data_IF_980902410133
#
_entry.id   IF_980902410133
#
_cell.length_a   1.000
_cell.length_b   1.000
_cell.length_c   1.000
_cell.angle_alpha   90.00
_cell.angle_beta   90.00
_cell.angle_gamma   90.00
#
_symmetry.space_group_name_H-M   'P 1'
#
loop_
_entity.id
_entity.type
_entity.pdbx_description
1 polymer ?
#
# COMPACT_ATOMS: atom_id res chain seq x y z
N UNK A 1 -11.86 -4.77 6.99
CA UNK A 1 -10.29 -5.69 6.09
C UNK A 1 -8.97 -4.28 6.18
N UNK A 2 -8.47 -4.98 6.30
CA UNK A 2 -6.49 -4.42 6.55
C UNK A 2 -5.37 -4.87 5.60
N UNK A 3 -4.60 -4.35 4.78
CA UNK A 3 -3.95 -5.42 3.90
C UNK A 3 -2.49 -4.09 3.78
N UNK A 4 -1.30 -5.03 3.65
CA UNK A 4 -0.35 -3.80 4.02
C UNK A 4 0.46 -3.75 2.33
N UNK A 5 0.71 -3.23 1.57
CA UNK A 5 0.74 -2.96 0.27
C UNK A 5 1.98 -2.15 0.20
N UNK A 6 2.58 -2.50 -0.46
CA UNK A 6 4.15 -1.91 -1.47
C UNK A 6 3.95 -1.67 -2.79
N UNK A 7 4.54 -0.84 -3.31
CA UNK A 7 4.58 -0.27 -4.73
C UNK A 7 6.28 -0.36 -5.11
N UNK A 8 7.28 -0.79 -5.78
CA UNK A 8 8.38 0.07 -6.64
C UNK A 8 8.16 1.13 -8.01
N UNK A 9 8.50 2.19 -7.29
CA UNK A 9 8.23 3.74 -7.57
C UNK A 9 9.21 4.16 -8.60
N UNK A 10 9.28 4.60 -9.67
CA UNK A 10 10.36 5.38 -9.96
C UNK A 10 10.99 6.33 -9.50
N UNK A 11 11.68 6.69 -9.28
CA UNK A 11 12.31 7.79 -8.20
C UNK A 11 11.43 9.28 -9.47
N UNK A 12 11.52 9.24 -10.38
CA UNK A 12 11.29 10.41 -11.14
C UNK A 12 9.14 10.43 -11.21
N UNK A 13 8.72 9.78 -11.11
CA UNK A 13 7.10 9.45 -10.65
C UNK A 13 6.62 9.31 -9.04
N UNK A 14 7.73 9.88 -8.33
CA UNK A 14 7.30 9.39 -7.04
C UNK A 14 6.38 10.25 -6.61
N UNK A 15 6.35 11.42 -6.50
CA UNK A 15 5.08 12.48 -6.20
C UNK A 15 3.87 12.18 -7.14
N UNK A 16 4.39 12.08 -8.27
CA UNK A 16 3.00 11.46 -8.73
C UNK A 16 1.83 10.54 -8.53
N UNK A 17 2.54 9.23 -8.36
CA UNK A 17 2.15 8.28 -7.65
C UNK A 17 1.65 8.62 -6.03
N UNK A 18 2.97 9.17 -5.59
CA UNK A 18 2.19 9.49 -3.73
C UNK A 18 0.66 10.19 -4.35
N UNK A 19 0.45 11.05 -4.45
CA UNK A 19 -0.99 11.99 -5.12
C UNK A 19 -2.00 10.70 -5.73
N UNK A 20 -1.58 10.42 -6.78
CA UNK A 20 -2.74 9.24 -7.28
C UNK A 20 -3.14 8.16 -5.92
N UNK A 21 -2.07 7.61 -5.39
CA UNK A 21 -2.08 6.79 -4.01
C UNK A 21 -3.32 7.13 -2.86
N UNK A 22 -2.85 8.31 -2.35
CA UNK A 22 -3.58 9.04 -1.39
C UNK A 22 -5.12 9.65 -2.03
N UNK A 23 -5.15 9.81 -2.80
CA UNK A 23 -6.39 10.26 -3.48
C UNK A 23 -7.78 9.14 -3.47
N UNK A 24 -7.22 7.81 -3.11
CA UNK A 24 -8.01 6.67 -2.30
C UNK A 24 -8.00 6.83 -1.14
N UNK A 25 -9.78 6.89 -0.17
CA UNK A 25 -10.01 6.81 0.71
C UNK A 25 -10.28 5.77 1.59
N UNK A 26 -9.25 4.27 0.96
CA UNK A 26 -9.31 3.47 1.63
C UNK A 26 -7.71 3.28 2.17
N UNK A 27 -6.94 4.36 1.38
CA UNK A 27 -5.52 4.63 1.22
C UNK A 27 -5.32 4.91 3.11
N UNK A 28 -4.11 4.03 4.13
CA UNK A 28 -4.07 4.48 5.34
C UNK A 28 -2.79 4.54 5.49
N UNK A 29 -2.17 5.47 6.47
CA UNK A 29 -0.82 5.76 6.12
C UNK A 29 0.33 5.32 5.27
N UNK A 30 0.90 6.45 4.62
CA UNK A 30 1.60 5.75 3.29
C UNK A 30 2.88 6.57 3.99
N UNK A 31 3.82 5.28 3.59
CA UNK A 31 5.08 5.56 3.70
C UNK A 31 6.35 5.65 2.90
N UNK A 32 7.36 6.15 3.33
CA UNK A 32 8.10 6.24 1.85
C UNK A 32 9.64 5.60 2.66
N UNK A 33 10.07 4.77 2.06
CA UNK A 33 11.49 3.66 2.27
C UNK A 33 12.51 4.01 1.07
N UNK A 34 13.68 3.85 2.02
CA UNK A 34 15.10 3.46 0.92
C UNK A 34 14.98 2.23 0.95
N UNK A 35 14.47 1.79 -0.13
CA UNK A 35 14.42 0.21 -0.74
C UNK A 35 13.34 0.11 -2.03
N UNK A 36 14.05 -1.21 -2.66
CA UNK A 36 13.22 -1.34 -4.04
C UNK A 36 11.86 -1.20 -3.84
N UNK A 37 11.35 -1.68 -2.95
CA UNK A 37 9.51 -1.00 -2.87
C UNK A 37 9.68 -0.32 -1.84
N UNK A 38 9.56 0.99 -2.82
CA UNK A 38 9.68 2.41 -1.55
C UNK A 38 8.59 3.57 -1.15
N UNK A 39 7.31 3.00 -1.61
CA UNK A 39 6.24 3.20 -1.17
C UNK A 39 5.42 1.99 -0.71
N UNK A 40 5.06 2.54 0.87
CA UNK A 40 4.05 1.59 1.94
C UNK A 40 2.97 2.34 2.08
N UNK A 41 2.13 1.54 1.85
CA UNK A 41 0.52 1.76 2.71
C UNK A 41 -0.23 0.79 2.93
N UNK A 42 -0.90 0.91 3.86
CA UNK A 42 -2.03 0.32 4.23
C UNK A 42 -3.61 0.26 3.53
N UNK A 43 -4.17 -0.92 2.99
CA UNK A 43 -5.53 -0.25 2.54
C UNK A 43 -6.65 -1.11 3.54
N UNK A 44 -7.62 0.25 4.05
CA UNK A 44 -8.68 -0.23 4.56
C UNK A 44 -9.59 -0.70 4.27
N UNK A 45 -10.39 -1.77 3.90
CA UNK A 45 -11.67 -1.50 3.21
C UNK A 45 -13.03 -2.27 4.37
N UNK A 46 -14.30 -2.43 4.32
CA UNK A 46 -15.21 -2.87 4.74
C UNK A 46 -15.41 -4.47 4.70
N UNK A 47 -14.81 -4.79 3.70
CA UNK A 47 -14.73 -6.12 2.93
C UNK A 47 -13.35 -6.66 2.60
N UNK A 48 -13.09 -7.69 2.41
CA UNK A 48 -11.76 -8.43 1.43
C UNK A 48 -11.58 -7.94 0.48
N UNK A 49 -12.93 -8.38 -0.46
CA UNK A 49 -12.58 -7.96 -1.64
C UNK A 49 -12.59 -6.27 -2.20
N UNK A 50 -12.71 -5.51 -0.80
CA UNK A 50 -12.43 -4.35 -1.15
C UNK A 50 -10.87 -3.59 -1.25
N UNK A 51 -10.06 -4.85 -1.24
CA UNK A 51 -8.83 -4.71 -0.84
C UNK A 51 -8.21 -5.24 -2.30
N UNK A 52 -8.78 -6.02 -2.94
CA UNK A 52 -7.96 -6.32 -4.62
C UNK A 52 -8.68 -5.26 -5.23
N UNK A 53 -10.06 -4.47 -5.32
CA UNK A 53 -10.65 -3.23 -6.44
C UNK A 53 -9.92 -2.27 -5.95
N UNK A 54 -9.39 -1.87 -5.05
CA UNK A 54 -8.85 -0.68 -4.61
C UNK A 54 -7.24 -0.74 -4.99
N UNK A 55 -6.71 -1.72 -5.05
CA UNK A 55 -5.28 -1.77 -5.00
C UNK A 55 -5.28 -1.97 -6.98
N UNK A 56 -6.23 -2.82 -7.50
CA UNK A 56 -6.64 -2.70 -8.95
C UNK A 56 -6.67 -1.48 -9.47
N UNK A 57 -7.38 -0.36 -8.78
CA UNK A 57 -7.80 1.08 -9.08
C UNK A 57 -6.79 2.09 -9.25
N UNK A 58 -5.70 1.54 -8.16
CA UNK A 58 -4.18 2.53 -7.98
C UNK A 58 -3.58 1.54 -9.29
N UNK A 59 -3.46 0.15 -9.96
CA UNK A 59 -2.38 -0.16 -10.54
C UNK A 59 -3.11 0.24 -11.79
N UNK A 60 -4.34 0.51 -11.94
CA UNK A 60 -5.08 0.87 -13.67
C UNK A 60 -4.41 2.45 -13.57
N UNK A 61 -4.78 3.12 -12.51
CA UNK A 61 -4.15 4.77 -12.80
C UNK A 61 -2.63 5.10 -12.69
N UNK A 62 -1.58 4.10 -11.84
CA UNK A 62 -0.28 4.35 -12.01
C UNK A 62 0.45 3.38 -12.98
N UNK A 63 0.10 2.36 -13.66
CA UNK A 63 0.76 1.70 -14.55
C UNK A 63 1.47 0.56 -13.65
N UNK A 64 1.20 0.44 -12.40
CA UNK A 64 2.53 -0.02 -11.48
C UNK A 64 1.68 -0.76 -11.22
N UNK A 65 2.27 -1.87 -10.73
CA UNK A 65 2.19 -3.44 -9.75
C UNK A 65 2.07 -2.67 -8.50
N UNK A 66 0.91 -3.19 -7.23
CA UNK A 66 0.88 -3.02 -6.21
C UNK A 66 1.10 -4.60 -5.42
N UNK A 67 1.95 -4.79 -4.52
CA UNK A 67 1.89 -6.16 -3.23
C UNK A 67 1.40 -6.22 -2.56
N UNK A 68 0.39 -7.12 -2.43
CA UNK A 68 -0.42 -7.08 -0.83
C UNK A 68 0.37 -8.03 0.20
N UNK A 69 0.45 -7.41 1.09
CA UNK A 69 0.93 -8.56 1.97
C UNK A 69 0.25 -8.92 3.56
N UNK A 70 -1.36 -9.54 3.25
CA UNK A 70 -1.92 -9.32 4.17
C UNK A 70 -1.66 -10.09 5.60
N UNK A 71 -0.90 -10.81 5.52
CA UNK A 71 -0.77 -11.88 6.68
C UNK A 71 0.90 -10.97 7.62
N UNK A 72 1.49 -10.30 6.49
CA UNK A 72 2.83 -9.23 7.18
C UNK A 72 2.40 -8.24 8.28
N UNK A 73 0.45 -7.73 7.59
CA UNK A 73 0.58 -6.68 8.33
C UNK A 73 0.15 -7.11 10.01
N UNK A 74 -0.36 -8.47 10.44
CA UNK A 74 -0.63 -8.92 11.47
C UNK A 74 0.92 -9.11 12.18
N UNK A 75 1.61 -9.19 11.68
CA UNK A 75 3.18 -9.89 11.76
C UNK A 75 3.49 -8.17 11.76
N UNK A 76 3.42 -7.55 11.44
CA UNK A 76 3.68 -5.98 11.30
C UNK A 76 3.40 -5.16 13.01
N UNK A 77 2.49 -5.71 13.87
CA UNK A 77 1.34 -5.04 14.42
C UNK A 77 1.98 -5.54 15.70
N UNK A 78 1.52 -7.07 16.12
CA UNK A 78 1.94 -8.09 17.15
C UNK A 78 3.58 -8.15 16.83
N UNK A 79 4.60 -7.28 16.14
CA UNK A 79 5.73 -7.95 16.03
C UNK A 79 6.51 -6.60 17.08
N UNK A 80 5.81 -5.72 17.13
CA UNK A 80 6.82 -5.35 18.45
C UNK A 80 6.71 -4.95 19.85
N UNK A 81 5.64 -6.53 20.01
CA UNK A 81 5.18 -6.74 21.12
C UNK A 81 5.98 -6.88 22.09
N UNK A 82 6.57 -8.29 21.64
CA UNK A 82 7.63 -9.16 22.45
C UNK A 82 8.81 -8.44 22.18
N UNK A 83 9.18 -7.26 21.81
CA UNK A 83 10.00 -6.95 22.08
C UNK A 83 10.79 -6.46 23.75
#
# INVERSE_FOLDING_TARGET
AFCLCAMAVPADRFDEVLTKVNAHPEVAHNYERTHALNMWFVLATDRPEGIARAAGAIEAETGLSVMLFPKLEEYFIGFRVPA
#
